data_IF_273524573947
#
_entry.id   IF_273524573947
#
_cell.length_a   1.000
_cell.length_b   1.000
_cell.length_c   1.000
_cell.angle_alpha   90.00
_cell.angle_beta   90.00
_cell.angle_gamma   90.00
#
_symmetry.space_group_name_H-M   'P 1'
#
loop_
_entity.id
_entity.type
_entity.pdbx_description
1 polymer ?
#
# COMPACT_ATOMS: atom_id res chain seq x y z
N UNK A 1 8.83 7.66 0.69
CA UNK A 1 7.88 8.01 -0.61
C UNK A 1 8.71 9.24 -1.42
N UNK A 2 8.70 10.14 -0.48
CA UNK A 2 9.44 11.80 -1.21
C UNK A 2 10.55 11.01 -1.74
N UNK A 3 11.47 10.59 -1.60
CA UNK A 3 12.94 10.50 -2.21
C UNK A 3 12.74 9.74 -3.47
N UNK A 4 11.82 8.35 -3.25
CA UNK A 4 11.73 7.25 -4.32
C UNK A 4 10.41 7.95 -5.25
N UNK A 5 9.99 9.04 -5.08
CA UNK A 5 9.22 9.61 -6.00
C UNK A 5 10.18 10.90 -6.71
N UNK A 6 10.96 11.25 -6.18
CA UNK A 6 12.05 12.30 -7.16
C UNK A 6 13.11 11.45 -7.67
N UNK A 7 12.93 10.55 -7.51
CA UNK A 7 14.07 8.92 -8.26
C UNK A 7 13.53 8.49 -9.09
N UNK A 8 12.09 8.45 -9.17
CA UNK A 8 11.35 8.05 -10.36
C UNK A 8 10.75 9.16 -10.95
N UNK A 9 10.71 9.97 -10.88
CA UNK A 9 10.13 11.32 -11.85
C UNK A 9 10.54 11.04 -13.24
N UNK A 10 12.24 11.05 -13.39
CA UNK A 10 12.45 11.03 -14.82
C UNK A 10 12.06 9.86 -15.70
N UNK A 11 11.72 8.94 -15.01
CA UNK A 11 11.49 7.80 -15.32
C UNK A 11 9.60 7.59 -15.54
N UNK A 12 8.95 8.23 -14.63
CA UNK A 12 7.84 8.46 -15.46
C UNK A 12 7.47 9.43 -16.19
N UNK A 13 8.36 10.22 -16.80
CA UNK A 13 8.06 11.87 -17.43
C UNK A 13 8.64 10.82 -19.08
N UNK A 14 9.70 10.30 -19.09
CA UNK A 14 9.87 8.97 -19.53
C UNK A 14 8.81 7.90 -20.48
N UNK A 15 8.33 7.86 -19.60
CA UNK A 15 6.65 6.71 -19.90
C UNK A 15 5.94 7.30 -20.66
N UNK A 16 5.55 8.53 -20.02
CA UNK A 16 4.32 9.82 -21.03
C UNK A 16 4.82 9.92 -21.79
N UNK A 17 6.02 10.01 -22.46
CA UNK A 17 6.67 10.54 -24.12
C UNK A 17 6.09 9.11 -25.10
N UNK A 18 6.55 8.01 -24.47
CA UNK A 18 6.88 6.67 -25.36
C UNK A 18 5.44 6.29 -25.63
N UNK A 19 5.26 5.71 -26.89
CA UNK A 19 4.35 4.40 -27.20
C UNK A 19 4.55 3.58 -26.50
N UNK A 20 5.41 2.89 -25.45
CA UNK A 20 5.51 1.80 -24.62
C UNK A 20 4.24 1.45 -24.50
N UNK A 21 3.30 2.80 -23.16
CA UNK A 21 2.29 2.08 -22.84
C UNK A 21 1.00 1.23 -23.20
N UNK A 22 0.65 1.57 -24.78
CA UNK A 22 0.13 0.66 -25.84
C UNK A 22 0.57 -0.50 -26.05
N UNK A 23 2.50 -0.60 -26.09
CA UNK A 23 3.12 -2.11 -26.12
C UNK A 23 2.33 -2.81 -24.75
N UNK A 24 2.89 -2.07 -23.37
CA UNK A 24 2.45 -2.74 -22.42
C UNK A 24 1.47 -2.96 -22.20
N UNK A 25 0.19 -2.56 -22.50
CA UNK A 25 -1.07 -3.10 -22.57
C UNK A 25 -1.73 -3.96 -23.23
N UNK A 26 -0.97 -4.22 -24.32
CA UNK A 26 -1.44 -5.37 -25.35
C UNK A 26 0.00 -6.72 -24.78
N UNK A 27 0.87 -6.19 -23.61
CA UNK A 27 1.27 -7.54 -23.34
C UNK A 27 0.60 -7.34 -22.29
N UNK A 28 -0.37 -7.00 -21.05
CA UNK A 28 -0.95 -7.12 -20.31
C UNK A 28 -2.11 -7.68 -20.04
N UNK A 29 -2.62 -7.45 -21.82
CA UNK A 29 -3.99 -8.12 -21.55
C UNK A 29 -4.14 -9.21 -22.33
N UNK A 30 -3.38 -10.00 -21.52
CA UNK A 30 -2.89 -11.55 -21.00
C UNK A 30 -3.54 -11.51 -19.58
N UNK A 31 -4.36 -12.86 -19.01
CA UNK A 31 -4.49 -12.50 -17.72
C UNK A 31 -3.12 -13.12 -17.01
N UNK A 32 -2.45 -14.02 -17.62
CA UNK A 32 -1.16 -14.20 -17.24
C UNK A 32 -0.37 -13.30 -17.16
N UNK A 33 -0.26 -11.66 -17.12
CA UNK A 33 0.70 -10.69 -17.54
C UNK A 33 -0.27 -10.04 -16.19
N UNK A 34 -1.44 -9.93 -16.01
CA UNK A 34 -1.58 -9.49 -14.43
C UNK A 34 -1.40 -10.11 -13.55
N UNK A 35 -1.31 -11.43 -13.39
CA UNK A 35 -0.70 -12.49 -12.71
C UNK A 35 0.75 -12.14 -12.06
N UNK A 36 1.30 -12.10 -13.64
CA UNK A 36 2.86 -11.42 -14.04
C UNK A 36 3.49 -10.08 -12.94
N UNK A 37 2.59 -9.06 -12.82
CA UNK A 37 2.55 -8.18 -11.99
C UNK A 37 3.32 -8.37 -10.16
N UNK A 38 2.50 -9.89 -10.32
CA UNK A 38 2.62 -10.42 -9.03
C UNK A 38 4.32 -10.82 -8.85
N UNK A 39 5.19 -11.72 -9.81
CA UNK A 39 6.12 -11.99 -9.68
C UNK A 39 7.04 -11.48 -9.34
N UNK A 40 7.55 -10.16 -9.91
CA UNK A 40 8.71 -9.14 -8.84
C UNK A 40 8.66 -9.04 -7.60
N UNK A 41 7.44 -8.68 -6.79
CA UNK A 41 6.73 -8.73 -5.98
C UNK A 41 7.46 -10.02 -5.30
N UNK A 42 7.30 -11.17 -5.66
CA UNK A 42 7.46 -12.54 -4.69
C UNK A 42 8.89 -12.71 -4.90
N UNK A 43 9.58 -12.49 -6.08
CA UNK A 43 10.97 -12.39 -6.57
C UNK A 43 12.05 -11.97 -5.26
N UNK A 44 11.42 -10.43 -4.96
CA UNK A 44 12.11 -9.69 -4.42
C UNK A 44 11.75 -10.12 -2.84
N UNK A 45 11.04 -10.19 -2.34
CA UNK A 45 10.45 -11.40 -0.99
C UNK A 45 11.18 -12.27 -0.63
N UNK A 46 11.16 -13.39 -1.92
CA UNK A 46 12.12 -14.24 -1.71
C UNK A 46 13.30 -14.91 -1.33
N UNK A 47 13.94 -13.32 -2.33
CA UNK A 47 15.75 -13.33 -2.14
C UNK A 47 16.00 -12.42 -1.47
N UNK A 48 15.52 -11.61 -0.95
CA UNK A 48 15.75 -10.37 0.15
C UNK A 48 15.19 -10.46 2.00
N UNK A 49 14.18 -11.27 1.85
CA UNK A 49 13.66 -11.24 3.57
C UNK A 49 14.75 -12.63 4.11
N UNK A 50 15.21 -13.20 3.42
CA UNK A 50 15.73 -14.42 4.56
C UNK A 50 17.11 -13.27 4.93
N UNK A 51 17.68 -12.40 4.58
CA UNK A 51 18.57 -11.07 5.31
C UNK A 51 18.06 -10.08 5.89
N UNK A 52 16.96 -9.47 5.10
CA UNK A 52 16.19 -8.44 6.00
C UNK A 52 15.13 -8.61 5.99
N UNK A 53 15.12 -8.22 7.99
CA UNK A 53 13.66 -7.97 8.68
C UNK A 53 12.67 -7.70 8.76
N UNK A 54 12.74 -6.63 8.00
CA UNK A 54 11.96 -5.47 7.42
C UNK A 54 11.59 -4.38 8.72
N UNK A 55 12.32 -3.72 8.78
CA UNK A 55 12.64 -2.56 9.82
C UNK A 55 11.73 -1.32 9.76
N UNK A 56 11.56 -1.59 8.15
CA UNK A 56 11.15 -0.57 7.54
C UNK A 56 12.01 1.01 7.50
N UNK A 57 12.83 0.46 7.36
CA UNK A 57 13.88 1.99 7.70
C UNK A 57 14.61 2.09 6.00
N UNK A 58 14.81 3.05 5.37
CA UNK A 58 15.69 3.55 4.14
C UNK A 58 17.00 2.87 3.89
N UNK A 59 17.76 2.73 4.58
CA UNK A 59 19.05 2.72 4.70
C UNK A 59 19.67 1.00 4.58
N UNK A 60 19.00 0.47 6.16
CA UNK A 60 19.41 -1.28 6.05
C UNK A 60 18.24 -2.22 5.56
N UNK A 61 17.40 -1.42 5.16
CA UNK A 61 15.89 -2.11 4.31
C UNK A 61 15.47 -2.52 2.87
N UNK A 62 16.70 -2.94 1.78
CA UNK A 62 16.62 -2.75 0.59
C UNK A 62 15.44 -3.53 0.58
N UNK A 63 14.84 -4.66 1.07
CA UNK A 63 13.50 -5.37 0.68
C UNK A 63 12.53 -4.53 0.60
N UNK A 64 12.20 -3.64 1.72
CA UNK A 64 11.24 -3.02 1.74
C UNK A 64 11.22 -1.83 0.62
N UNK A 65 12.31 -1.25 0.27
CA UNK A 65 12.86 -0.26 -0.69
C UNK A 65 12.59 -0.33 -1.94
N UNK A 66 13.19 -1.75 -2.51
CA UNK A 66 12.76 -2.09 -3.70
C UNK A 66 11.04 -2.89 -3.56
N UNK A 67 10.84 -3.44 -2.61
CA UNK A 67 9.06 -3.74 -2.54
C UNK A 67 8.63 -2.34 -3.12
N UNK A 68 8.63 -1.10 -1.84
CA UNK A 68 7.64 -0.46 -1.99
C UNK A 68 8.32 1.02 -3.70
N UNK A 69 9.34 0.18 -4.27
CA UNK A 69 9.28 0.65 -5.29
C UNK A 69 9.45 -0.01 -7.19
N UNK A 70 8.51 -0.89 -6.36
CA UNK A 70 8.37 -1.54 -7.21
C UNK A 70 6.33 -1.51 -7.50
N UNK A 71 5.99 -1.14 -6.05
CA UNK A 71 4.40 -0.58 -6.05
C UNK A 71 4.29 0.73 -6.48
N UNK A 72 5.11 1.19 -6.28
CA UNK A 72 5.32 3.12 -6.64
C UNK A 72 4.86 2.86 -8.49
N UNK A 73 5.95 2.23 -8.81
CA UNK A 73 5.82 1.83 -10.60
C UNK A 73 4.63 1.60 -11.30
N UNK A 74 4.38 0.19 -10.35
CA UNK A 74 3.05 0.11 -10.24
C UNK A 74 1.67 0.74 -10.48
N UNK A 75 1.79 1.66 -9.40
CA UNK A 75 0.61 2.47 -9.06
C UNK A 75 0.59 3.21 -10.28
N UNK A 76 2.10 3.79 -10.67
CA UNK A 76 2.24 5.18 -11.73
C UNK A 76 1.21 4.12 -13.25
N UNK A 77 1.79 2.92 -13.39
CA UNK A 77 1.30 2.18 -14.49
C UNK A 77 -0.08 2.18 -14.92
N UNK A 78 -0.77 1.29 -13.54
CA UNK A 78 -2.14 1.26 -13.32
C UNK A 78 -2.89 2.42 -13.79
N UNK A 79 -2.69 3.54 -13.18
CA UNK A 79 -3.22 4.69 -12.98
C UNK A 79 -3.09 5.71 -14.20
N UNK A 80 -2.22 4.94 -15.19
CA UNK A 80 -2.09 5.90 -16.76
C UNK A 80 -2.98 5.33 -17.81
N UNK A 81 -3.09 4.43 -17.55
CA UNK A 81 -3.99 3.64 -18.66
C UNK A 81 -5.01 3.68 -18.37
N UNK A 82 -6.34 3.81 -19.22
CA UNK A 82 -7.96 3.53 -18.38
C UNK A 82 -8.03 2.19 -18.98
N UNK A 83 -7.22 1.25 -20.28
CA UNK A 83 -7.31 0.21 -20.82
C UNK A 83 -6.95 -1.10 -19.20
N UNK A 84 -5.85 -0.41 -18.37
CA UNK A 84 -5.87 -1.53 -17.28
C UNK A 84 -6.99 -1.43 -16.27
N UNK A 85 -8.06 -0.45 -16.14
CA UNK A 85 -9.31 -0.29 -15.39
C UNK A 85 -10.20 -1.66 -16.10
N UNK A 86 -10.47 -1.42 -17.21
CA UNK A 86 -11.44 -2.27 -17.95
C UNK A 86 -10.54 -3.96 -17.70
N UNK A 87 -9.36 -3.94 -18.24
CA UNK A 87 -8.91 -5.61 -18.04
C UNK A 87 -9.01 -6.07 -16.39
N UNK A 88 -8.88 -5.17 -15.34
CA UNK A 88 -8.84 -6.08 -14.00
C UNK A 88 -10.39 -6.51 -13.73
N UNK A 89 -11.44 -5.61 -14.05
CA UNK A 89 -12.39 -5.80 -13.98
C UNK A 89 -13.14 -6.97 -14.87
N UNK A 90 -12.51 -7.54 -16.16
CA UNK A 90 -12.87 -8.79 -16.49
C UNK A 90 -12.00 -9.84 -15.54
N UNK A 91 -10.90 -9.69 -15.44
CA UNK A 91 -10.49 -11.05 -14.34
C UNK A 91 -10.61 -10.90 -12.62
N UNK A 92 -11.40 -9.64 -12.57
CA UNK A 92 -11.40 -9.68 -11.05
C UNK A 92 -12.43 -11.40 -10.00
N UNK A 93 -12.60 -11.82 -10.76
CA UNK A 93 -13.17 -12.93 -9.50
C UNK A 93 -11.90 -13.44 -9.86
N UNK A 94 -11.29 -13.94 -11.06
CA UNK A 94 -9.71 -14.93 -10.73
C UNK A 94 -9.28 -14.32 -9.82
N UNK A 95 -9.01 -12.96 -9.82
CA UNK A 95 -7.52 -12.28 -8.67
C UNK A 95 -8.58 -12.39 -7.56
N UNK A 96 -9.43 -12.18 -6.83
CA UNK A 96 -10.09 -12.61 -5.58
C UNK A 96 -9.74 -13.83 -5.09
N UNK A 97 -10.28 -14.67 -5.81
CA UNK A 97 -10.26 -16.17 -5.46
C UNK A 97 -9.01 -16.40 -5.35
N UNK A 98 -7.78 -15.88 -6.24
CA UNK A 98 -6.41 -16.30 -5.67
C UNK A 98 -5.69 -15.12 -4.58
N UNK A 99 -6.28 -14.35 -4.45
CA UNK A 99 -5.94 -13.43 -3.13
C UNK A 99 -6.48 -14.09 -1.81
N UNK A 100 -7.56 -14.39 -1.92
CA UNK A 100 -8.06 -14.68 -0.70
C UNK A 100 -7.73 -16.94 -0.56
N UNK A 101 -7.64 -16.97 -1.46
CA UNK A 101 -7.36 -18.60 -1.51
C UNK A 101 -5.84 -18.63 -0.94
N UNK A 102 -4.91 -17.70 -1.47
CA UNK A 102 -3.81 -17.72 -1.37
C UNK A 102 -3.56 -17.06 0.46
N UNK A 103 -4.36 -16.54 0.58
CA UNK A 103 -4.32 -15.72 1.97
C UNK A 103 -4.74 -16.97 3.13
N UNK A 104 -5.66 -17.59 3.08
CA UNK A 104 -6.16 -19.02 3.46
C UNK A 104 -5.04 -20.17 3.99
N UNK A 105 -4.06 -20.11 2.67
CA UNK A 105 -2.76 -20.98 2.45
C UNK A 105 -1.92 -20.58 3.41
N UNK A 106 -1.67 -19.21 3.45
CA UNK A 106 -0.70 -18.68 4.42
C UNK A 106 -1.00 -18.69 5.99
N UNK A 107 -2.44 -18.75 6.08
CA UNK A 107 -2.92 -18.59 7.36
C UNK A 107 -2.74 -20.10 8.22
N UNK A 108 -3.12 -21.18 7.36
CA UNK A 108 -3.29 -22.36 7.70
C UNK A 108 -1.61 -22.44 7.96
N UNK A 109 -0.67 -22.59 7.36
CA UNK A 109 0.76 -22.75 7.71
C UNK A 109 0.33 -21.74 9.10
N UNK A 110 0.62 -20.63 8.87
CA UNK A 110 0.67 -20.25 10.37
C UNK A 110 0.24 -20.65 11.54
N UNK A 111 -1.46 -20.94 11.33
CA UNK A 111 -2.02 -21.75 11.82
C UNK A 111 -1.63 -23.25 12.69
N UNK A 112 -1.01 -24.00 12.00
CA UNK A 112 -0.43 -25.07 11.75
C UNK A 112 1.21 -25.26 12.29
N UNK A 113 1.81 -23.72 12.92
CA UNK A 113 3.45 -23.82 13.31
C UNK A 113 4.24 -24.39 11.87
N UNK A 114 3.89 -24.67 10.71
CA UNK A 114 4.15 -25.32 9.40
C UNK A 114 4.66 -24.17 8.99
N UNK A 115 5.53 -23.10 9.11
CA UNK A 115 5.73 -21.46 8.79
C UNK A 115 7.29 -21.67 8.88
N UNK A 116 8.31 -22.42 7.75
CA UNK A 116 9.42 -22.07 7.86
C UNK A 116 10.27 -21.28 8.36
N UNK A 117 11.34 -21.54 9.65
CA UNK A 117 12.52 -20.90 10.03
C UNK A 117 13.15 -19.90 9.14
N UNK A 118 13.62 -18.55 9.35
CA UNK A 118 13.85 -18.17 8.66
C UNK A 118 15.54 -18.20 8.31
N UNK A 119 15.53 -18.47 7.28
CA UNK A 119 16.80 -18.82 6.52
C UNK A 119 17.15 -18.91 5.08
N UNK A 120 17.91 -18.77 4.47
CA UNK A 120 18.48 -19.11 3.19
C UNK A 120 18.47 -20.34 2.94
N UNK A 121 17.02 -21.15 3.01
CA UNK A 121 16.49 -22.55 2.70
C UNK A 121 15.66 -22.34 1.50
N UNK A 122 15.35 -23.24 0.60
CA UNK A 122 14.27 -23.38 -0.43
C UNK A 122 13.24 -23.26 0.18
N UNK A 123 12.82 -24.25 1.22
CA UNK A 123 11.78 -24.13 1.69
C UNK A 123 10.69 -22.33 2.32
N UNK A 124 11.73 -21.85 3.19
CA UNK A 124 11.55 -20.65 3.30
C UNK A 124 11.55 -19.35 2.45
N UNK A 125 12.51 -19.53 1.25
CA UNK A 125 12.34 -18.68 0.02
C UNK A 125 11.54 -18.90 -0.58
N UNK A 126 10.70 -20.14 -1.22
CA UNK A 126 9.53 -20.84 -1.70
C UNK A 126 8.31 -19.92 -0.98
N UNK A 127 8.72 -19.79 0.58
CA UNK A 127 7.24 -19.78 1.34
C UNK A 127 6.80 -17.86 1.22
N UNK A 128 8.13 -17.33 1.27
CA UNK A 128 8.13 -15.73 1.05
C UNK A 128 7.70 -15.52 -0.29
N UNK A 129 8.39 -16.09 -1.50
CA UNK A 129 7.77 -16.19 -2.76
C UNK A 129 6.30 -16.21 -2.93
N UNK A 130 5.31 -16.72 -2.54
CA UNK A 130 4.23 -17.25 -1.82
C UNK A 130 3.51 -16.09 -1.30
N UNK A 131 4.34 -15.38 -0.55
CA UNK A 131 3.79 -14.40 0.38
C UNK A 131 3.70 -12.85 -0.59
N UNK A 132 4.95 -12.95 -1.12
CA UNK A 132 5.21 -11.82 -1.90
C UNK A 132 4.08 -11.87 -3.05
N UNK A 133 4.18 -12.98 -4.01
CA UNK A 133 3.27 -12.69 -4.75
C UNK A 133 1.23 -12.76 -4.21
N UNK A 134 1.02 -13.43 -3.36
CA UNK A 134 -0.13 -13.35 -2.61
C UNK A 134 -0.18 -11.68 -2.21
N UNK A 135 0.22 -10.69 -1.75
CA UNK A 135 0.79 -9.49 -1.30
C UNK A 135 0.31 -8.50 -2.34
N UNK A 136 1.29 -8.97 -3.85
CA UNK A 136 0.81 -8.39 -5.48
C UNK A 136 -0.54 -8.92 -5.92
N UNK A 137 -1.41 -10.30 -5.64
CA UNK A 137 -2.69 -10.19 -5.86
C UNK A 137 -4.06 -9.17 -5.21
N UNK A 138 -3.13 -9.09 -3.80
CA UNK A 138 -4.62 -8.47 -2.90
C UNK A 138 -4.05 -7.15 -3.58
N UNK A 139 -3.11 -6.45 -3.48
CA UNK A 139 -3.05 -5.21 -4.00
C UNK A 139 -3.94 -4.76 -5.12
N UNK A 140 -3.74 -5.95 -6.19
CA UNK A 140 -4.24 -5.77 -7.48
C UNK A 140 -6.05 -6.16 -7.48
N UNK A 141 -6.58 -6.73 -6.38
CA UNK A 141 -7.68 -7.15 -6.25
C UNK A 141 -8.71 -5.56 -5.08
N UNK A 142 -7.67 -5.08 -4.22
CA UNK A 142 -7.90 -3.98 -3.43
C UNK A 142 -8.18 -2.84 -4.83
N UNK A 143 -7.35 -2.50 -5.68
CA UNK A 143 -7.25 -1.63 -6.63
C UNK A 143 -8.52 -1.81 -7.40
N UNK A 144 -9.08 -3.41 -8.01
CA UNK A 144 -10.15 -3.41 -8.75
C UNK A 144 -11.86 -2.97 -8.16
N UNK A 145 -12.02 -3.45 -6.63
CA UNK A 145 -12.73 -3.13 -5.39
C UNK A 145 -12.97 -1.31 -5.66
N UNK A 146 -11.61 -0.84 -5.50
CA UNK A 146 -11.79 0.67 -5.24
C UNK A 146 -12.51 1.20 -6.62
N UNK A 147 -11.69 0.80 -7.82
CA UNK A 147 -12.50 1.32 -9.14
C UNK A 147 -14.10 1.14 -9.06
N UNK A 148 -14.60 -0.16 -8.41
CA UNK A 148 -15.82 -0.09 -8.87
C UNK A 148 -16.77 -0.11 -7.86
N UNK A 149 -16.46 0.41 -6.46
CA UNK A 149 -17.54 1.10 -5.86
C UNK A 149 -17.03 2.07 -4.57
N UNK A 150 -15.68 3.07 -5.42
CA UNK A 150 -14.64 4.06 -4.96
C UNK A 150 -14.65 5.34 -6.00
N UNK A 151 -15.19 4.49 -7.30
CA UNK A 151 -15.32 5.58 -8.26
C UNK A 151 -16.44 6.09 -8.53
N UNK A 152 -16.28 7.37 -7.50
CA UNK A 152 -17.58 8.25 -7.55
C UNK A 152 -17.38 9.65 -7.19
N UNK A 153 -18.23 10.50 -7.50
CA UNK A 153 -17.71 12.05 -6.89
C UNK A 153 -18.49 12.59 -5.59
N UNK A 154 -17.84 12.46 -4.78
CA UNK A 154 -18.84 12.56 -3.52
C UNK A 154 -17.84 13.31 -2.28
N UNK A 155 -18.46 14.63 -1.69
CA UNK A 155 -17.75 15.41 -1.19
C UNK A 155 -16.82 14.37 0.27
N UNK A 156 -17.28 13.42 0.60
CA UNK A 156 -17.07 12.69 1.54
C UNK A 156 -15.85 12.18 0.90
N UNK A 157 -15.96 11.59 0.03
CA UNK A 157 -14.42 10.78 -1.18
C UNK A 157 -13.20 12.39 -1.37
N UNK A 158 -13.43 13.46 -1.19
CA UNK A 158 -12.92 14.03 -1.79
C UNK A 158 -12.34 14.58 -0.59
N UNK A 159 -12.93 15.03 0.87
CA UNK A 159 -12.43 15.19 2.33
C UNK A 159 -11.23 13.59 2.73
N UNK A 160 -11.87 12.45 2.19
CA UNK A 160 -10.89 11.76 2.65
C UNK A 160 -9.78 11.63 1.96
N UNK A 161 -9.86 11.68 0.20
CA UNK A 161 -8.39 11.75 -0.24
C UNK A 161 -7.47 12.87 0.04
N UNK A 162 -7.86 14.29 0.42
CA UNK A 162 -7.44 15.19 1.15
C UNK A 162 -6.59 14.82 2.36
N UNK A 163 -7.48 14.02 3.16
CA UNK A 163 -7.38 13.70 4.52
C UNK A 163 -6.37 12.57 4.71
N UNK A 164 -5.94 11.30 3.37
CA UNK A 164 -5.52 10.46 3.56
C UNK A 164 -3.97 10.58 3.86
N UNK A 165 -3.06 10.89 3.33
CA UNK A 165 -1.60 11.11 3.68
C UNK A 165 -1.40 11.98 4.89
N UNK A 166 -1.97 13.10 5.62
CA UNK A 166 -1.93 13.71 6.62
C UNK A 166 -2.17 12.53 7.57
N UNK A 167 -2.90 12.05 7.47
CA UNK A 167 -3.81 10.99 8.37
C UNK A 167 -2.82 9.60 8.59
N UNK A 168 -2.32 9.41 7.36
CA UNK A 168 -1.13 8.13 7.52
C UNK A 168 -0.09 8.09 8.37
N UNK A 169 0.45 9.61 8.45
CA UNK A 169 2.00 10.13 9.02
C UNK A 169 1.42 10.28 10.58
N UNK A 170 0.60 10.67 11.29
CA UNK A 170 -0.24 11.06 12.22
C UNK A 170 -0.47 10.35 12.68
N UNK A 171 -0.97 8.66 12.51
CA UNK A 171 -2.03 7.97 12.84
C UNK A 171 -0.66 7.17 13.53
N UNK A 172 0.35 6.67 12.79
CA UNK A 172 1.47 5.97 14.06
C UNK A 172 1.98 6.69 14.53
N UNK A 173 2.33 8.16 14.81
CA UNK A 173 2.83 8.44 16.01
C UNK A 173 1.60 8.34 17.08
N UNK A 174 0.17 8.94 17.06
CA UNK A 174 -0.62 8.17 17.47
C UNK A 174 -0.90 7.09 18.38
N UNK A 175 -1.09 5.86 17.18
CA UNK A 175 -1.30 4.80 17.72
C UNK A 175 -0.22 3.90 19.04
N UNK A 176 1.27 4.55 18.37
CA UNK A 176 1.97 4.38 19.70
C UNK A 176 2.40 5.04 20.85
N UNK A 177 2.01 6.11 20.92
CA UNK A 177 1.80 7.32 21.54
C UNK A 177 0.56 6.23 23.05
N UNK A 178 -0.72 6.48 22.49
CA UNK A 178 -1.78 5.65 23.38
C UNK A 178 -1.06 4.43 23.42
N UNK A 179 -0.71 3.42 22.70
CA UNK A 179 -0.42 2.03 22.71
C UNK A 179 0.50 1.77 24.07
N UNK A 180 1.82 2.55 24.21
CA UNK A 180 2.73 2.78 25.37
C UNK A 180 1.91 2.79 26.78
N UNK A 181 0.75 3.73 26.57
CA UNK A 181 -0.46 4.24 27.74
C UNK A 181 -0.78 2.57 28.38
N UNK A 182 -1.87 2.38 27.07
CA UNK A 182 -2.55 1.30 27.44
C UNK A 182 -2.08 0.08 27.42
N UNK A 183 -0.86 -0.46 27.51
CA UNK A 183 -0.66 -1.45 27.57
C UNK A 183 -0.01 -1.88 29.11
N UNK A 184 0.33 -0.59 29.41
CA UNK A 184 0.56 -1.25 30.76
C UNK A 184 -0.49 -1.75 31.73
N UNK A 185 -2.13 -1.05 31.29
CA UNK A 185 -3.06 -1.52 32.04
C UNK A 185 -3.07 -2.96 32.95
N UNK A 186 -3.83 -3.04 33.36
CA UNK A 186 -3.90 -4.34 34.23
C UNK A 186 -5.21 -5.63 33.43
N UNK A 187 -5.75 -4.49 32.35
CA UNK A 187 -6.53 -5.15 31.87
C UNK A 187 -6.82 -6.28 30.54
N UNK A 188 -8.17 -6.46 30.81
CA UNK A 188 -8.31 -7.64 29.17
C UNK A 188 -7.59 -6.50 27.67
N UNK A 189 -6.73 -8.12 27.07
CA UNK A 189 -6.77 -7.91 25.67
C UNK A 189 -7.59 -7.11 24.97
N UNK A 190 -9.08 -7.68 24.98
CA UNK A 190 -9.97 -6.89 24.10
C UNK A 190 -10.36 -5.45 24.28
N UNK A 191 -10.25 -5.22 25.96
CA UNK A 191 -10.56 -3.50 26.33
C UNK A 191 -9.08 -3.07 25.54
N UNK A 192 -8.00 -3.47 25.93
CA UNK A 192 -6.81 -2.70 25.52
C UNK A 192 -7.28 -2.53 23.77
N UNK A 193 -7.71 -3.38 23.19
CA UNK A 193 -7.70 -3.17 21.63
C UNK A 193 -8.48 -2.17 20.83
N UNK A 194 -9.94 -2.27 21.76
CA UNK A 194 -11.07 -1.61 21.71
C UNK A 194 -10.48 -0.08 22.04
N UNK A 195 -9.69 0.27 23.51
CA UNK A 195 -9.45 1.93 24.23
C UNK A 195 -8.28 2.18 22.98
N UNK A 196 -7.44 1.56 22.36
CA UNK A 196 -6.31 2.03 21.20
C UNK A 196 -7.12 2.15 19.93
N UNK A 197 -7.84 1.56 19.39
CA UNK A 197 -8.47 1.68 18.63
C UNK A 197 -9.40 2.73 17.91
N UNK A 198 -10.14 2.61 19.21
CA UNK A 198 -10.78 4.08 19.13
C UNK A 198 -10.18 5.18 19.69
N UNK A 199 -9.19 5.45 20.51
CA UNK A 199 -8.80 6.57 21.12
C UNK A 199 -7.66 7.05 19.68
N UNK A 200 -7.00 5.90 19.43
CA UNK A 200 -6.12 6.47 18.30
C UNK A 200 -7.03 7.02 16.97
N UNK A 201 -8.15 6.48 16.67
CA UNK A 201 -8.85 6.98 15.38
C UNK A 201 -9.16 8.68 15.62
N UNK A 202 -10.33 8.97 16.94
CA UNK A 202 -10.49 10.26 17.57
C UNK A 202 -9.24 10.76 17.62
N UNK A 203 -8.42 10.23 17.78
CA UNK A 203 -7.14 11.86 18.18
C UNK A 203 -6.41 11.85 16.72
N UNK A 204 -6.38 11.00 16.21
CA UNK A 204 -5.65 11.06 14.64
C UNK A 204 -6.80 11.91 14.10
N UNK A 205 -8.00 12.19 13.97
CA UNK A 205 -9.00 12.71 13.01
C UNK A 205 -8.90 13.76 14.12
N UNK A 206 -9.13 14.27 15.09
CA UNK A 206 -8.89 16.05 15.66
C UNK A 206 -7.97 16.61 15.04
N UNK A 207 -6.59 15.61 15.46
CA UNK A 207 -5.44 16.34 15.26
C UNK A 207 -5.45 16.93 13.50
N UNK A 208 -6.23 16.21 12.74
CA UNK A 208 -6.05 16.38 11.42
C UNK A 208 -7.19 17.61 11.24
N UNK A 209 -8.37 17.60 11.67
CA UNK A 209 -9.20 19.05 11.70
C UNK A 209 -8.56 20.11 12.18
N UNK A 210 -7.82 19.91 14.02
CA UNK A 210 -7.91 21.22 14.61
C UNK A 210 -6.19 21.60 13.65
N UNK A 211 -5.54 20.68 13.82
CA UNK A 211 -4.00 20.93 13.27
C UNK A 211 -3.66 21.33 11.76
N UNK A 212 -4.06 20.30 11.23
CA UNK A 212 -3.57 20.48 9.75
C UNK A 212 -4.41 20.85 8.59
N UNK A 213 -5.55 20.83 9.48
CA UNK A 213 -6.63 21.28 7.85
C UNK A 213 -6.71 22.70 8.10
N UNK A 214 -6.56 23.40 9.24
CA UNK A 214 -6.51 25.00 9.80
C UNK A 214 -5.62 25.67 9.38
N UNK A 215 -4.44 25.25 9.28
CA UNK A 215 -3.21 25.86 9.50
C UNK A 215 -2.17 25.50 7.83
N UNK A 216 -1.82 26.84 7.82
CA UNK A 216 -1.39 26.88 6.28
C UNK A 216 -0.49 26.11 5.77
N UNK A 217 0.78 26.44 7.04
CA UNK A 217 2.02 25.92 6.90
C UNK A 217 2.12 23.81 7.15
N UNK A 218 1.43 23.67 7.86
CA UNK A 218 1.09 22.44 8.08
C UNK A 218 0.28 21.83 7.00
N UNK A 219 -0.26 22.52 5.78
CA UNK A 219 -1.10 22.33 4.68
C UNK A 219 0.15 21.82 3.78
N UNK A 220 0.70 22.75 3.56
CA UNK A 220 1.75 22.99 2.55
C UNK A 220 3.31 21.48 3.04
N UNK A 221 3.34 21.91 4.09
CA UNK A 221 4.77 21.00 4.32
C UNK A 221 4.16 19.34 4.28
N UNK A 222 2.63 18.85 4.01
CA UNK A 222 1.96 18.12 4.41
C UNK A 222 1.28 17.59 2.41
N UNK A 223 1.59 18.48 1.82
CA UNK A 223 1.60 18.21 0.29
C UNK A 223 0.29 18.98 0.09
N UNK A 224 -0.62 19.27 1.15
CA UNK A 224 -2.19 19.82 0.58
C UNK A 224 -2.18 21.09 -0.24
N UNK A 225 -3.33 20.62 -1.08
CA UNK A 225 -3.67 21.93 -2.03
C UNK A 225 -3.69 23.18 -0.93
N UNK A 226 -3.32 24.13 -1.24
CA UNK A 226 -3.28 25.65 -0.17
C UNK A 226 -5.45 25.67 0.04
N UNK A 227 -5.31 26.37 1.29
CA UNK A 227 -7.21 26.05 1.42
C UNK A 227 -7.63 27.87 0.43
N UNK A 228 -6.78 28.31 0.83
CA UNK A 228 -7.46 30.05 -0.45
C UNK A 228 -6.04 29.40 -1.83
N UNK A 229 -7.23 29.57 -3.33
CA UNK A 229 -6.17 30.38 -4.23
C UNK A 229 -6.22 31.65 -4.41
N UNK A 230 -5.06 32.16 -4.32
CA UNK A 230 -5.05 33.55 -4.18
C UNK A 230 -5.62 33.50 -5.75
N UNK A 231 -6.43 35.13 -6.25
CA UNK A 231 -6.90 34.94 -7.22
C UNK A 231 -5.84 35.48 -8.15
N UNK A 232 -5.51 35.03 -9.39
CA UNK A 232 -4.66 34.88 -10.29
C UNK A 232 -5.07 36.70 -10.47
N UNK A 233 -4.01 37.46 -10.14
CA UNK A 233 -4.17 38.91 -10.63
C UNK A 233 -3.35 38.93 -11.98
#
# INVERSE_FOLDING_TARGET
>A
MAALSTVCLPLFVYFRQAELHLKLVKILELPIALVGLALPLAVIEAVLRPRWIGFQNLYDDWANVLLYLVYLIYGYLLGAEPQFQKLLDRHRLWIRVLAIAGMSILLGLWIADAVPERSYSLRYMTYQFFRGFNSGCWVIMLLSFAQQYLNFNHPILRYLNEASYPFYMLHQTVVVSIGYAVVQWHTGIFQKFIVISTASLVSTLLLYDLGVKRHHLSRFLLGLKPANPEPRT
#
